data_IF_083984093874
#
_entry.id   IF_083984093874
#
_cell.length_a   1.000
_cell.length_b   1.000
_cell.length_c   1.000
_cell.angle_alpha   90.00
_cell.angle_beta   90.00
_cell.angle_gamma   90.00
#
_symmetry.space_group_name_H-M   'P 1'
#
loop_
_entity.id
_entity.type
_entity.pdbx_description
1 polymer ?
#
# COMPACT_ATOMS: atom_id res chain seq x y z
N UNK A 1 20.80 23.06 -18.19
CA UNK A 1 19.63 23.96 -17.69
C UNK A 1 18.99 23.35 -16.37
N UNK A 2 18.73 24.31 -15.32
CA UNK A 2 18.12 22.66 -14.11
C UNK A 2 16.83 22.95 -14.17
N UNK A 3 16.55 21.51 -14.26
CA UNK A 3 14.69 21.31 -13.89
C UNK A 3 14.60 21.50 -12.70
N UNK A 4 13.68 22.34 -11.96
CA UNK A 4 13.05 22.64 -10.85
C UNK A 4 12.70 21.31 -10.59
N UNK A 5 13.15 20.45 -9.56
CA UNK A 5 12.05 19.43 -8.67
C UNK A 5 11.23 20.36 -8.26
N UNK A 6 10.00 19.78 -8.58
CA UNK A 6 8.83 20.51 -8.18
C UNK A 6 9.02 20.42 -6.86
N UNK A 7 8.99 21.64 -6.13
CA UNK A 7 9.38 21.73 -4.61
C UNK A 7 8.02 20.94 -3.78
N UNK A 8 7.61 19.87 -3.47
CA UNK A 8 6.82 19.70 -2.31
C UNK A 8 6.69 20.95 -1.27
N UNK A 9 5.36 20.81 -1.77
CA UNK A 9 4.98 22.41 -0.90
C UNK A 9 5.49 22.66 0.72
N UNK A 10 5.98 23.57 1.38
CA UNK A 10 6.76 23.16 2.75
C UNK A 10 5.11 23.26 3.51
N UNK A 11 4.07 23.84 3.05
CA UNK A 11 2.58 23.44 3.93
C UNK A 11 1.71 22.21 3.58
N UNK A 12 0.91 21.43 4.62
CA UNK A 12 0.71 20.53 4.32
C UNK A 12 -0.66 20.47 3.42
N UNK A 13 -1.03 19.61 2.52
CA UNK A 13 -2.39 20.06 2.05
C UNK A 13 -3.65 20.08 2.87
N UNK A 14 -4.41 21.45 2.28
CA UNK A 14 -5.57 21.99 3.57
C UNK A 14 -6.49 21.34 3.01
N UNK A 15 -6.53 20.39 1.81
CA UNK A 15 -8.03 20.27 1.32
C UNK A 15 -9.30 19.25 2.36
N UNK A 16 -10.26 19.82 2.16
CA UNK A 16 -11.31 18.95 3.36
C UNK A 16 -10.89 17.17 3.69
N UNK A 17 -10.67 16.48 2.69
CA UNK A 17 -9.87 14.92 2.20
C UNK A 17 -8.96 14.85 3.34
N UNK A 18 -7.43 15.77 3.12
CA UNK A 18 -6.48 15.64 3.88
C UNK A 18 -6.80 16.08 5.07
N UNK A 19 -7.63 17.17 5.92
CA UNK A 19 -7.83 17.62 6.99
C UNK A 19 -8.38 16.25 7.85
N UNK A 20 -9.89 15.48 6.76
CA UNK A 20 -10.23 14.39 8.09
C UNK A 20 -9.73 13.29 8.39
N UNK A 21 -8.86 12.97 7.21
CA UNK A 21 -7.46 11.80 7.33
C UNK A 21 -6.70 12.10 8.75
N UNK A 22 -5.86 13.38 8.50
CA UNK A 22 -5.42 13.69 9.59
C UNK A 22 -6.16 13.61 11.34
N UNK A 23 -7.53 14.35 10.82
CA UNK A 23 -8.08 14.07 12.20
C UNK A 23 -8.62 12.83 12.89
N UNK A 24 -8.77 11.86 11.91
CA UNK A 24 -9.05 10.23 12.15
C UNK A 24 -7.35 9.69 12.66
N UNK A 25 -6.66 10.15 11.95
CA UNK A 25 -5.47 9.49 12.38
C UNK A 25 -5.19 10.00 13.78
N UNK A 26 -5.07 11.06 13.84
CA UNK A 26 -4.73 11.79 15.68
C UNK A 26 -5.70 11.10 16.66
N UNK A 27 -6.67 10.58 16.10
CA UNK A 27 -7.74 10.31 17.22
C UNK A 27 -7.56 8.46 16.89
N UNK A 28 -7.02 8.13 15.84
CA UNK A 28 -6.59 6.58 16.87
C UNK A 28 -5.31 6.72 17.72
N UNK A 29 -4.35 7.50 17.55
CA UNK A 29 -3.05 7.29 18.36
C UNK A 29 -3.39 7.61 19.54
N UNK A 30 -4.81 8.69 19.88
CA UNK A 30 -4.95 9.33 21.38
C UNK A 30 -6.01 7.70 22.03
N UNK A 31 -6.77 7.22 21.33
CA UNK A 31 -7.55 6.02 21.90
C UNK A 31 -6.71 5.28 21.88
N UNK A 32 -5.44 4.67 21.78
CA UNK A 32 -4.97 3.73 21.62
C UNK A 32 -3.21 3.71 21.89
N UNK A 33 -3.08 4.52 23.12
CA UNK A 33 -2.30 5.27 23.52
C UNK A 33 -0.25 4.21 23.67
N UNK A 34 -0.63 2.80 23.16
CA UNK A 34 0.07 1.86 23.79
C UNK A 34 0.62 1.24 22.80
N UNK A 35 1.93 0.86 22.61
CA UNK A 35 2.46 -0.18 21.68
C UNK A 35 1.97 -1.02 21.24
N UNK A 36 1.60 -2.06 22.02
CA UNK A 36 0.05 -3.60 22.02
C UNK A 36 -0.73 -2.93 20.79
N UNK A 37 -1.72 -1.54 21.73
CA UNK A 37 -2.83 -1.69 20.53
C UNK A 37 -2.32 -1.34 19.40
N UNK A 38 -1.52 -0.08 19.13
CA UNK A 38 -0.74 0.48 18.10
C UNK A 38 -0.94 -0.60 17.06
N UNK A 39 0.18 -1.91 17.41
CA UNK A 39 0.30 -2.92 17.11
C UNK A 39 -1.01 -3.88 16.26
N UNK A 40 -1.80 -4.07 17.61
CA UNK A 40 -3.04 -5.04 16.98
C UNK A 40 -4.21 -4.03 15.64
N UNK A 41 -3.94 -2.88 15.89
CA UNK A 41 -4.56 -1.91 15.02
C UNK A 41 -3.66 -1.85 13.46
N UNK A 42 -2.83 -1.92 13.35
CA UNK A 42 -1.80 -2.10 12.40
C UNK A 42 -1.89 -3.69 11.67
N UNK A 43 -1.75 -4.83 12.30
CA UNK A 43 -1.89 -6.48 11.89
C UNK A 43 -3.57 -6.04 11.06
N UNK A 44 -4.71 -5.80 12.31
CA UNK A 44 -5.77 -5.88 11.82
C UNK A 44 -6.09 -5.06 10.29
N UNK A 45 -5.61 -4.29 10.22
CA UNK A 45 -5.53 -3.21 8.70
C UNK A 45 -4.57 -4.29 7.83
N UNK A 46 -3.19 -4.76 8.01
CA UNK A 46 -2.56 -5.54 6.96
C UNK A 46 -3.39 -6.76 6.90
N UNK A 47 -3.69 -7.49 7.75
CA UNK A 47 -4.87 -9.06 7.11
C UNK A 47 -5.68 -8.51 6.72
N UNK A 48 -6.66 -7.50 6.87
CA UNK A 48 -7.85 -7.09 5.61
C UNK A 48 -7.47 -6.33 4.32
N UNK A 49 -6.33 -5.74 4.59
CA UNK A 49 -5.96 -5.35 2.99
C UNK A 49 -5.27 -6.64 2.32
N UNK A 50 -4.41 -7.60 2.51
CA UNK A 50 -3.95 -8.82 2.28
C UNK A 50 -5.02 -9.63 1.69
N UNK A 51 -6.15 -9.66 2.67
CA UNK A 51 -7.54 -10.87 2.14
C UNK A 51 -8.09 -10.07 1.00
N UNK A 52 -8.62 -8.82 1.23
CA UNK A 52 -8.71 -8.16 -0.27
C UNK A 52 -8.45 -7.95 -1.39
N UNK A 53 -6.58 -8.30 -1.56
CA UNK A 53 -6.32 -8.13 -2.05
C UNK A 53 -6.14 -9.61 -2.87
N UNK A 54 -6.04 -10.40 -1.93
CA UNK A 54 -6.16 -12.03 -2.80
C UNK A 54 -6.97 -12.54 -3.27
N UNK A 55 -8.26 -11.76 -2.55
CA UNK A 55 -10.05 -12.13 -3.29
C UNK A 55 -9.83 -11.28 -4.57
N UNK A 56 -9.11 -9.96 -4.69
CA UNK A 56 -9.15 -9.30 -6.39
C UNK A 56 -8.46 -10.19 -7.35
N UNK A 57 -7.64 -10.55 -6.84
CA UNK A 57 -6.11 -11.80 -7.49
C UNK A 57 -7.06 -12.95 -7.93
N UNK A 58 -7.60 -13.59 -7.43
CA UNK A 58 -8.17 -14.63 -7.42
C UNK A 58 -9.13 -14.41 -8.72
N UNK A 59 -10.33 -13.37 -8.40
CA UNK A 59 -10.74 -13.08 -9.21
C UNK A 59 -10.66 -12.74 -10.37
N UNK A 60 -9.53 -11.96 -10.91
CA UNK A 60 -9.03 -11.56 -11.96
C UNK A 60 -8.36 -13.10 -12.68
N UNK A 61 -7.64 -13.79 -12.02
CA UNK A 61 -7.35 -15.12 -12.31
C UNK A 61 -8.50 -15.84 -13.03
N UNK A 62 -9.32 -15.85 -12.24
CA UNK A 62 -10.86 -16.52 -13.36
C UNK A 62 -11.21 -15.59 -14.24
N UNK A 63 -11.45 -14.68 -14.24
CA UNK A 63 -11.91 -13.97 -15.34
C UNK A 63 -10.72 -13.86 -16.84
N UNK A 64 -9.44 -14.04 -16.29
CA UNK A 64 -8.42 -13.71 -17.21
C UNK A 64 -6.81 -15.23 -17.39
N UNK A 65 -7.15 -15.96 -16.16
CA UNK A 65 -6.05 -16.80 -16.08
C UNK A 65 -5.98 -18.18 -16.83
N UNK A 66 -6.68 -18.45 -18.01
CA UNK A 66 -6.57 -19.50 -18.68
C UNK A 66 -6.85 -18.85 -20.16
N UNK A 67 -5.66 -18.65 -21.21
CA UNK A 67 -5.55 -18.63 -22.00
C UNK A 67 -4.63 -18.42 -23.08
N UNK A 68 -3.73 -19.42 -22.44
CA UNK A 68 -2.43 -19.43 -23.36
C UNK A 68 -1.16 -20.40 -22.75
N UNK A 69 -1.58 -21.49 -22.66
CA UNK A 69 -0.60 -22.81 -22.83
C UNK A 69 -1.24 -23.95 -23.59
N UNK A 70 -1.13 -23.90 -24.80
CA UNK A 70 -1.38 -25.41 -25.11
C UNK A 70 -0.57 -26.40 -25.13
N UNK A 71 -0.91 -27.34 -24.60
CA UNK A 71 -0.17 -28.34 -24.58
C UNK A 71 0.79 -28.84 -26.00
N UNK A 72 1.66 -28.80 -26.13
CA UNK A 72 2.63 -29.34 -27.04
C UNK A 72 2.15 -30.83 -27.35
N UNK A 73 1.54 -31.06 -29.00
CA UNK A 73 2.62 -31.50 -29.90
C UNK A 73 2.92 -31.03 -31.17
N UNK A 74 4.22 -31.67 -31.12
CA UNK A 74 4.68 -31.69 -32.77
C UNK A 74 3.93 -30.26 -34.11
N UNK A 75 4.87 -29.94 -34.51
CA UNK A 75 5.02 -29.27 -35.59
C UNK A 75 4.36 -30.43 -37.24
N UNK A 76 4.70 -29.88 -38.67
CA UNK A 76 4.44 -28.40 -38.90
C UNK A 76 2.70 -27.93 -40.09
N UNK A 77 2.49 -27.21 -39.88
CA UNK A 77 1.64 -26.62 -41.36
C UNK A 77 1.11 -25.33 -41.67
N UNK A 78 1.83 -24.36 -43.00
CA UNK A 78 0.86 -23.86 -43.54
C UNK A 78 -0.06 -22.38 -42.52
N UNK A 79 0.45 -21.79 -43.17
CA UNK A 79 -0.15 -19.73 -43.50
C UNK A 79 -2.05 -20.15 -43.20
N UNK A 80 -2.35 -19.15 -42.73
CA UNK A 80 -3.08 -17.67 -43.26
C UNK A 80 -2.68 -16.54 -42.54
N UNK A 81 -3.20 -15.52 -43.35
CA UNK A 81 -3.47 -14.34 -42.81
C UNK A 81 -4.52 -13.48 -41.74
N UNK A 82 -3.92 -12.44 -41.26
CA UNK A 82 -5.32 -11.67 -40.41
C UNK A 82 -6.23 -11.84 -39.88
N UNK A 83 -6.87 -11.53 -39.07
CA UNK A 83 -7.94 -11.17 -37.83
C UNK A 83 -7.53 -10.45 -36.50
N UNK A 84 -7.78 -8.83 -36.54
CA UNK A 84 -8.30 -7.95 -35.57
C UNK A 84 -7.22 -7.88 -34.29
N UNK A 85 -6.43 -7.34 -34.12
CA UNK A 85 -5.66 -7.10 -32.96
C UNK A 85 -6.05 -5.44 -32.91
N UNK A 86 -7.23 -5.37 -31.81
CA UNK A 86 -7.80 -4.40 -30.82
C UNK A 86 -8.07 -4.84 -29.71
N UNK A 87 -7.45 -6.26 -29.14
CA UNK A 87 -7.83 -6.66 -27.39
C UNK A 87 -6.23 -6.35 -26.80
N UNK A 88 -5.20 -5.96 -27.30
CA UNK A 88 -3.82 -6.41 -26.71
C UNK A 88 -3.72 -5.51 -24.87
N UNK A 89 -4.22 -4.22 -25.29
CA UNK A 89 -3.71 -3.01 -24.25
C UNK A 89 -4.67 -3.23 -23.17
N UNK A 90 -5.96 -3.71 -23.07
CA UNK A 90 -6.84 -3.96 -21.89
C UNK A 90 -5.97 -5.30 -21.14
N UNK A 91 -6.12 -6.30 -22.34
CA UNK A 91 -5.43 -7.68 -21.64
C UNK A 91 -4.22 -7.43 -20.87
N UNK A 92 -3.09 -6.94 -21.47
CA UNK A 92 -2.01 -6.46 -20.83
C UNK A 92 -2.00 -5.70 -19.54
N UNK A 93 -2.71 -4.58 -19.60
CA UNK A 93 -2.79 -4.00 -18.58
C UNK A 93 -3.47 -5.32 -17.17
N UNK A 94 -4.20 -5.91 -17.67
CA UNK A 94 -4.63 -6.91 -16.12
C UNK A 94 -3.83 -7.76 -15.89
N UNK A 95 -2.88 -8.51 -16.98
CA UNK A 95 -1.90 -8.88 -16.52
C UNK A 95 -0.72 -8.35 -15.59
N UNK A 96 -0.16 -7.51 -16.28
CA UNK A 96 0.55 -6.13 -15.31
C UNK A 96 -0.15 -5.98 -14.19
N UNK A 97 -1.67 -5.74 -13.94
CA UNK A 97 -2.28 -5.25 -12.77
C UNK A 97 -2.12 -6.70 -11.72
N UNK A 98 -2.14 -8.10 -12.13
CA UNK A 98 -2.14 -9.60 -11.39
C UNK A 98 -0.90 -9.38 -11.13
N UNK A 99 0.15 -9.30 -11.92
CA UNK A 99 1.87 -9.38 -10.89
C UNK A 99 2.20 -8.64 -10.33
N UNK A 100 1.44 -7.40 -10.36
CA UNK A 100 1.72 -6.24 -9.38
C UNK A 100 1.14 -6.65 -7.89
N UNK A 101 -0.06 -7.07 -7.88
CA UNK A 101 -0.82 -7.79 -7.00
C UNK A 101 -0.20 -8.91 -6.35
N UNK A 102 0.64 -9.71 -6.90
CA UNK A 102 1.57 -11.08 -6.53
C UNK A 102 2.18 -10.42 -5.61
N UNK A 103 3.31 -9.48 -6.95
CA UNK A 103 4.39 -8.64 -5.97
C UNK A 103 3.85 -7.95 -4.45
N UNK A 104 2.63 -7.14 -4.31
CA UNK A 104 2.63 -6.77 -2.99
C UNK A 104 1.96 -7.99 -2.33
N UNK A 105 1.20 -8.41 -3.05
CA UNK A 105 0.98 -9.66 -1.28
C UNK A 105 2.56 -10.27 -1.51
N UNK A 106 3.45 -10.27 -1.51
CA UNK A 106 4.72 -10.68 -1.20
C UNK A 106 5.41 -10.08 -0.19
N UNK A 107 4.84 -8.47 -0.55
CA UNK A 107 5.26 -7.68 0.74
C UNK A 107 4.58 -7.41 1.93
N UNK A 108 3.39 -7.40 1.58
CA UNK A 108 2.30 -8.01 2.67
C UNK A 108 2.81 -9.02 3.61
N UNK A 109 3.33 -10.32 2.69
CA UNK A 109 3.53 -11.40 3.49
C UNK A 109 4.68 -11.03 4.93
N UNK A 110 6.03 -10.14 4.00
CA UNK A 110 7.00 -9.59 4.77
C UNK A 110 6.86 -8.85 5.82
N UNK A 111 5.73 -7.97 5.65
CA UNK A 111 5.27 -6.51 6.81
C UNK A 111 4.24 -7.69 7.78
N UNK A 112 3.72 -9.00 7.39
CA UNK A 112 3.20 -9.71 8.42
C UNK A 112 3.85 -10.54 9.20
N UNK A 113 5.30 -10.95 8.71
CA UNK A 113 6.32 -11.65 9.38
C UNK A 113 7.10 -10.80 10.27
N UNK A 114 7.12 -9.39 10.15
CA UNK A 114 7.98 -8.37 11.35
C UNK A 114 6.95 -8.03 12.14
N UNK A 115 5.78 -8.24 11.99
CA UNK A 115 4.41 -7.86 13.06
C UNK A 115 4.72 -8.86 14.04
N UNK A 116 4.16 -10.06 13.23
CA UNK A 116 4.69 -11.21 14.82
C UNK A 116 5.61 -11.25 15.11
N UNK A 117 7.23 -10.83 15.13
CA UNK A 117 8.47 -10.39 15.39
C UNK A 117 8.36 -9.59 16.49
N UNK A 118 6.92 -8.53 16.20
CA UNK A 118 7.00 -7.29 17.26
C UNK A 118 6.28 -7.53 17.77
N UNK A 119 5.18 -8.74 18.15
CA UNK A 119 4.36 -9.51 19.20
C UNK A 119 5.06 -9.93 19.95
N UNK A 120 6.41 -10.53 19.94
CA UNK A 120 7.16 -11.13 20.66
C UNK A 120 8.23 -10.34 22.04
N UNK A 121 7.91 -9.20 21.12
CA UNK A 121 8.71 -7.96 22.53
C UNK A 121 7.88 -7.66 23.76
N UNK A 122 8.07 -7.57 24.76
CA UNK A 122 7.69 -7.53 25.90
C UNK A 122 8.12 -5.91 26.21
N UNK A 123 7.72 -4.89 26.22
CA UNK A 123 7.43 -3.35 26.56
C UNK A 123 7.63 -3.54 28.23
N UNK A 124 8.55 -2.80 28.85
CA UNK A 124 8.19 -3.17 30.47
C UNK A 124 7.40 -1.33 30.51
N UNK A 125 6.93 -1.52 31.70
CA UNK A 125 6.10 -0.53 32.01
C UNK A 125 6.32 1.08 31.84
N UNK A 126 7.93 1.04 32.29
CA UNK A 126 8.63 2.58 32.36
C UNK A 126 8.33 3.14 30.84
N UNK A 127 8.44 2.42 29.62
CA UNK A 127 8.41 2.46 28.50
C UNK A 127 7.23 2.46 27.44
N UNK A 128 6.50 1.77 28.32
CA UNK A 128 4.59 1.99 27.93
C UNK A 128 4.11 3.39 28.71
N UNK A 129 4.19 3.91 29.53
CA UNK A 129 4.32 5.25 29.92
C UNK A 129 4.78 6.33 29.02
N UNK A 130 5.91 6.16 28.35
CA UNK A 130 6.65 7.13 27.57
C UNK A 130 5.93 7.04 26.06
N UNK A 131 5.01 6.05 25.87
CA UNK A 131 4.19 5.78 24.50
C UNK A 131 2.91 6.14 24.88
N UNK A 132 2.56 6.12 25.80
CA UNK A 132 1.05 7.16 26.71
C UNK A 132 1.61 8.52 26.71
N UNK A 133 2.47 9.32 26.88
CA UNK A 133 3.45 10.63 26.59
C UNK A 133 2.80 11.31 25.62
N UNK A 134 4.01 10.42 24.69
CA UNK A 134 4.25 10.81 23.68
C UNK A 134 3.05 10.66 22.67
N UNK A 135 1.91 9.91 22.85
CA UNK A 135 0.43 9.30 22.05
C UNK A 135 -0.33 10.89 22.39
N UNK A 136 0.23 11.27 23.26
CA UNK A 136 -0.94 12.80 24.32
C UNK A 136 -0.37 13.67 23.72
N UNK A 137 0.85 14.15 23.42
CA UNK A 137 1.67 15.30 22.85
C UNK A 137 1.40 14.66 21.27
N UNK A 138 1.22 14.34 20.11
CA UNK A 138 1.12 13.76 18.85
C UNK A 138 -0.38 14.35 18.42
N UNK A 139 -0.85 14.52 19.23
CA UNK A 139 -2.57 14.97 18.58
C UNK A 139 -3.59 16.09 19.69
N UNK A 140 -2.82 17.14 19.93
CA UNK A 140 -3.76 18.13 20.62
C UNK A 140 -4.07 19.49 19.55
N UNK A 141 -2.88 19.37 18.90
CA UNK A 141 -3.15 20.50 17.27
C UNK A 141 -3.15 19.21 16.04
N UNK A 142 -3.40 19.72 14.75
CA UNK A 142 -3.30 18.98 13.69
C UNK A 142 -2.86 20.02 12.63
N UNK A 143 -2.34 21.29 13.52
CA UNK A 143 -1.44 21.61 12.52
C UNK A 143 -0.18 21.78 12.90
N UNK A 144 0.07 21.18 14.16
CA UNK A 144 1.63 21.28 15.10
C UNK A 144 2.57 20.57 13.97
N UNK A 145 3.78 21.40 13.85
CA UNK A 145 5.17 21.39 12.69
C UNK A 145 5.73 19.70 12.82
N UNK A 146 6.03 19.08 14.18
CA UNK A 146 6.49 18.03 14.40
C UNK A 146 5.18 17.00 13.87
N UNK A 147 4.36 17.16 14.07
CA UNK A 147 2.95 16.23 13.40
C UNK A 147 3.35 16.05 12.34
N UNK A 148 2.90 17.49 11.07
CA UNK A 148 2.92 17.59 9.90
C UNK A 148 4.51 16.56 9.44
N UNK A 149 5.74 16.85 10.35
CA UNK A 149 6.57 16.45 9.46
C UNK A 149 6.39 14.61 9.97
N UNK A 150 6.03 13.84 10.91
CA UNK A 150 5.53 12.91 11.02
C UNK A 150 4.69 12.39 9.88
N UNK A 151 3.59 13.28 9.59
CA UNK A 151 2.56 13.13 8.70
C UNK A 151 3.77 12.79 6.99
N UNK A 152 4.30 14.03 6.58
CA UNK A 152 5.54 14.10 5.64
C UNK A 152 6.07 12.53 5.60
N UNK A 153 6.70 12.35 6.82
CA UNK A 153 7.16 11.19 6.22
C UNK A 153 6.45 9.66 6.56
N UNK A 154 5.55 9.69 6.53
CA UNK A 154 4.33 8.55 6.16
C UNK A 154 3.51 8.71 4.81
N UNK A 155 3.54 9.88 4.42
CA UNK A 155 2.80 10.23 3.21
C UNK A 155 4.14 10.16 1.75
N UNK A 156 5.31 10.11 2.78
CA UNK A 156 6.69 10.24 1.28
C UNK A 156 6.71 8.75 0.95
N UNK A 157 5.45 7.63 1.48
CA UNK A 157 5.79 6.44 0.09
C UNK A 157 5.83 7.17 -1.12
N UNK A 158 7.08 7.20 -1.93
CA UNK A 158 7.06 7.16 -3.03
C UNK A 158 5.87 6.75 -3.85
N UNK A 159 5.43 7.46 -4.37
CA UNK A 159 4.36 7.51 -5.75
C UNK A 159 4.92 6.75 -6.69
N UNK A 160 4.48 5.42 -6.49
CA UNK A 160 5.08 4.26 -7.52
C UNK A 160 5.19 5.24 -9.17
N UNK A 161 5.79 5.19 -9.77
CA UNK A 161 5.98 5.77 -10.93
C UNK A 161 4.77 5.65 -12.04
N UNK A 162 3.97 7.27 -12.21
CA UNK A 162 3.22 7.06 -13.08
C UNK A 162 3.40 6.33 -14.78
N UNK A 163 2.88 5.29 -14.95
CA UNK A 163 3.62 4.69 -16.21
C UNK A 163 2.53 5.53 -17.14
N UNK A 164 2.70 6.89 -17.48
CA UNK A 164 2.86 7.92 -18.64
C UNK A 164 3.90 8.54 -19.39
N UNK A 165 4.32 7.25 -19.92
CA UNK A 165 5.44 7.72 -21.12
C UNK A 165 5.24 6.82 -22.14
N UNK A 166 4.56 7.07 -23.45
CA UNK A 166 4.62 6.49 -24.76
C UNK A 166 3.24 7.47 -25.33
#
# INVERSE_FOLDING_TARGET
MNERRDAVPEEPCQCPDCQRFYREHDRLIRENPSLRQQQELNWAALQSFRTLAGRVLEELQKQHGDGDTPPTPAAPEAASAEAGAEAPAEHEAIQQAMADLENINAHLFSIEALMERIFDVRVPEPVEQTFREVAGELAPDPLNADRLRLNRLLHQTPDLPDHRGG
#
